data_IF_444858157233
#
_entry.id   IF_444858157233
#
_cell.length_a   1.000
_cell.length_b   1.000
_cell.length_c   1.000
_cell.angle_alpha   90.00
_cell.angle_beta   90.00
_cell.angle_gamma   90.00
#
_symmetry.space_group_name_H-M   'P 1'
#
loop_
_entity.id
_entity.type
_entity.pdbx_description
1 polymer ?
#
# COMPACT_ATOMS: atom_id res chain seq x y z
N UNK A 1 41.19 29.28 -26.14
CA UNK A 1 39.36 29.35 -26.93
C UNK A 1 39.45 27.54 -26.76
N UNK A 2 39.68 27.02 -27.66
CA UNK A 2 38.93 25.63 -27.41
C UNK A 2 38.96 24.76 -26.25
N UNK A 3 39.83 24.88 -25.58
CA UNK A 3 39.50 24.55 -23.95
C UNK A 3 38.01 24.60 -23.32
N UNK A 4 37.65 25.93 -23.32
CA UNK A 4 36.73 26.75 -22.77
C UNK A 4 35.35 25.74 -23.54
N UNK A 5 35.38 25.55 -24.59
CA UNK A 5 34.14 25.34 -25.64
C UNK A 5 34.04 23.32 -25.17
N UNK A 6 35.09 22.58 -24.62
CA UNK A 6 35.05 21.65 -24.10
C UNK A 6 34.30 21.42 -23.20
N UNK A 7 34.72 22.34 -22.23
CA UNK A 7 34.11 22.13 -21.02
C UNK A 7 32.11 22.70 -20.87
N UNK A 8 31.86 23.56 -21.34
CA UNK A 8 30.64 23.63 -21.95
C UNK A 8 29.98 22.97 -22.41
N UNK A 9 30.70 21.90 -23.49
CA UNK A 9 29.31 20.87 -24.13
C UNK A 9 29.52 19.67 -22.96
N UNK A 10 30.36 19.52 -21.78
CA UNK A 10 30.42 18.30 -21.10
C UNK A 10 29.59 18.88 -20.03
N UNK A 11 29.41 20.35 -19.69
CA UNK A 11 27.71 20.19 -18.68
C UNK A 11 26.85 20.39 -19.14
N UNK A 12 26.18 20.59 -20.52
CA UNK A 12 25.52 20.20 -21.31
C UNK A 12 24.79 18.72 -21.46
N UNK A 13 25.65 18.19 -21.82
CA UNK A 13 25.40 16.86 -21.50
C UNK A 13 24.81 15.72 -20.14
N UNK A 14 25.19 16.49 -19.03
CA UNK A 14 24.65 16.31 -17.78
C UNK A 14 22.84 16.68 -17.67
N UNK A 15 22.88 17.49 -18.23
CA UNK A 15 21.47 17.72 -17.83
C UNK A 15 20.75 16.67 -19.02
N UNK A 16 21.12 16.30 -20.18
CA UNK A 16 20.39 15.55 -21.08
C UNK A 16 19.84 14.34 -20.95
N UNK A 17 20.23 13.65 -19.38
CA UNK A 17 20.08 12.18 -18.86
C UNK A 17 19.16 12.21 -17.67
N UNK A 18 18.78 13.45 -17.27
CA UNK A 18 17.12 12.45 -16.69
C UNK A 18 16.17 12.63 -16.89
N UNK A 19 15.95 12.11 -17.85
CA UNK A 19 14.64 11.48 -18.11
C UNK A 19 13.96 10.53 -17.56
N UNK A 20 13.63 10.84 -16.21
CA UNK A 20 12.87 10.38 -15.20
C UNK A 20 11.26 10.37 -16.70
N UNK A 21 11.21 9.82 -17.68
CA UNK A 21 9.93 9.43 -17.93
C UNK A 21 8.69 9.82 -16.41
N UNK A 22 7.68 10.74 -16.95
CA UNK A 22 7.15 10.85 -15.79
C UNK A 22 6.26 9.88 -15.80
N UNK A 23 6.56 8.93 -14.74
CA UNK A 23 6.11 8.18 -14.03
C UNK A 23 4.61 8.49 -13.75
N UNK A 24 3.76 7.97 -14.50
CA UNK A 24 2.51 8.04 -14.53
C UNK A 24 2.22 7.22 -13.24
N UNK A 25 2.87 6.86 -12.47
CA UNK A 25 2.75 5.89 -11.27
C UNK A 25 1.90 6.50 -9.95
N UNK A 26 1.98 7.90 -10.41
CA UNK A 26 0.99 7.91 -9.13
C UNK A 26 -0.52 8.34 -9.26
N UNK A 27 -1.03 7.80 -10.42
CA UNK A 27 -2.81 7.91 -10.49
C UNK A 27 -3.44 6.86 -11.50
N UNK A 28 -2.93 5.49 -10.65
CA UNK A 28 -3.49 4.43 -11.42
C UNK A 28 -4.84 4.16 -10.96
N UNK A 29 -6.23 3.67 -11.48
CA UNK A 29 -7.41 3.56 -10.93
C UNK A 29 -7.41 2.84 -9.29
N UNK A 30 -6.45 1.71 -9.57
CA UNK A 30 -5.93 1.21 -8.53
C UNK A 30 -5.55 1.80 -7.13
N UNK A 31 -4.43 2.98 -7.67
CA UNK A 31 -3.98 3.48 -6.77
C UNK A 31 -5.65 4.45 -5.84
N UNK A 32 -5.79 4.44 -6.66
CA UNK A 32 -6.98 5.70 -6.05
C UNK A 32 -8.67 4.77 -5.48
N UNK A 33 -8.63 3.53 -6.16
CA UNK A 33 -10.06 2.78 -5.75
C UNK A 33 -9.43 1.98 -4.25
N UNK A 34 -8.06 1.39 -4.11
CA UNK A 34 -8.05 0.60 -3.63
C UNK A 34 -6.45 1.64 -2.17
N UNK A 35 -6.03 2.65 -2.64
CA UNK A 35 -4.75 2.88 -1.63
C UNK A 35 -5.52 4.46 -1.41
N UNK A 36 -6.07 5.23 -1.93
CA UNK A 36 -6.92 6.37 -1.20
C UNK A 36 -8.16 6.54 -0.64
N UNK A 37 -9.07 5.79 -1.19
CA UNK A 37 -10.07 5.36 -0.63
C UNK A 37 -10.56 5.38 0.80
N UNK A 38 -10.75 6.13 1.13
CA UNK A 38 -11.73 6.76 2.36
C UNK A 38 -12.94 5.60 2.68
N UNK A 39 -12.81 4.90 4.25
CA UNK A 39 -13.95 4.09 4.41
C UNK A 39 -14.64 4.96 5.75
N UNK A 40 -15.54 5.16 5.36
CA UNK A 40 -16.74 5.70 6.60
C UNK A 40 -17.28 5.37 7.51
N UNK A 41 -17.11 3.96 7.72
CA UNK A 41 -17.49 2.79 8.43
C UNK A 41 -16.59 2.97 9.67
N UNK A 42 -15.36 3.29 9.45
CA UNK A 42 -14.52 3.40 10.54
C UNK A 42 -14.29 4.34 11.42
N UNK A 43 -15.00 4.46 12.97
CA UNK A 43 -14.76 4.38 13.85
C UNK A 43 -13.59 5.63 13.50
N UNK A 44 -13.24 6.56 14.52
CA UNK A 44 -12.18 7.02 15.19
C UNK A 44 -11.14 6.28 16.24
N UNK A 45 -9.97 6.37 16.08
CA UNK A 45 -9.37 5.90 17.20
C UNK A 45 -8.70 7.18 18.26
N UNK A 46 -9.71 7.26 19.65
CA UNK A 46 -9.44 7.71 20.55
C UNK A 46 -7.91 8.39 20.44
N UNK A 47 -7.15 7.38 20.64
CA UNK A 47 -5.32 7.77 20.83
C UNK A 47 -4.61 8.15 19.45
N UNK A 48 -5.77 8.27 18.25
CA UNK A 48 -5.49 8.88 17.17
C UNK A 48 -5.63 10.27 17.11
N UNK A 49 -6.57 10.66 18.21
CA UNK A 49 -7.05 11.86 17.91
C UNK A 49 -6.38 12.66 19.43
N UNK A 50 -5.54 12.14 20.05
CA UNK A 50 -5.27 12.76 20.86
C UNK A 50 -3.99 13.70 20.82
N UNK A 51 -2.82 13.30 19.90
CA UNK A 51 -1.56 13.90 19.87
C UNK A 51 -1.56 14.97 18.79
N UNK A 52 -0.86 15.68 19.28
CA UNK A 52 -0.94 17.14 18.59
C UNK A 52 -0.43 17.20 16.47
N UNK A 53 0.44 16.18 16.66
CA UNK A 53 0.84 15.25 15.24
C UNK A 53 -0.28 14.80 14.43
N UNK A 54 -1.36 13.75 15.09
CA UNK A 54 -2.30 13.35 14.51
C UNK A 54 -3.48 14.13 14.43
N UNK A 55 -4.02 14.73 14.97
CA UNK A 55 -5.03 16.09 15.19
C UNK A 55 -5.25 16.14 13.82
N UNK A 56 -7.11 15.84 13.30
CA UNK A 56 -7.31 16.21 12.25
C UNK A 56 -7.23 15.52 10.69
N UNK A 57 -6.22 14.55 10.94
CA UNK A 57 -6.05 13.61 10.22
C UNK A 57 -7.13 12.13 10.68
N UNK A 58 -7.77 12.04 9.28
CA UNK A 58 -9.01 10.64 9.15
C UNK A 58 -7.83 9.36 8.85
N UNK A 59 -7.71 8.68 9.39
CA UNK A 59 -6.20 7.62 9.24
C UNK A 59 -7.60 6.24 8.68
N UNK A 60 -8.55 6.63 7.00
CA UNK A 60 -9.29 6.09 7.28
C UNK A 60 -9.27 5.23 5.93
N UNK A 61 -7.98 4.85 5.34
CA UNK A 61 -7.18 4.71 4.14
C UNK A 61 -5.85 4.01 3.96
N UNK A 62 -5.35 3.68 3.22
CA UNK A 62 -4.35 2.93 2.97
C UNK A 62 -3.31 3.73 3.35
N UNK A 63 -3.10 4.82 2.13
CA UNK A 63 -2.28 6.23 2.11
C UNK A 63 -1.72 6.68 3.58
N UNK A 64 -2.66 7.48 3.84
CA UNK A 64 -3.13 7.90 5.04
C UNK A 64 -2.36 7.20 6.70
N UNK A 65 -2.07 5.84 6.71
CA UNK A 65 -2.04 4.83 7.49
C UNK A 65 -0.75 4.95 7.21
N UNK A 66 -0.06 4.26 5.85
CA UNK A 66 0.98 4.27 5.77
C UNK A 66 2.69 5.78 5.56
N UNK A 67 1.59 6.56 4.78
CA UNK A 67 2.87 7.59 5.00
C UNK A 67 3.11 8.12 6.61
N UNK A 68 2.19 7.93 7.07
CA UNK A 68 2.52 8.29 8.75
C UNK A 68 3.35 7.16 9.35
N UNK A 69 3.58 6.09 9.14
CA UNK A 69 4.24 5.14 9.63
C UNK A 69 5.49 5.00 9.07
N UNK A 70 5.69 5.64 7.75
CA UNK A 70 6.99 6.55 7.16
C UNK A 70 7.69 7.25 8.27
N UNK A 71 6.74 8.69 8.59
CA UNK A 71 6.86 9.74 9.07
C UNK A 71 7.03 9.90 10.56
N UNK A 72 6.66 8.70 11.25
CA UNK A 72 7.12 8.71 12.54
C UNK A 72 7.22 7.52 12.70
N UNK A 73 8.11 6.57 11.88
CA UNK A 73 8.79 5.12 12.46
C UNK A 73 9.05 4.69 13.56
N UNK A 74 9.43 6.13 14.99
CA UNK A 74 10.06 5.83 16.15
C UNK A 74 8.99 5.40 17.00
N UNK A 75 7.46 6.01 16.48
CA UNK A 75 6.74 6.17 17.82
C UNK A 75 5.67 4.83 18.03
N UNK A 76 6.28 3.81 18.51
CA UNK A 76 5.71 2.70 19.10
C UNK A 76 4.40 2.29 19.16
N UNK A 77 4.00 3.44 20.17
CA UNK A 77 2.62 3.38 19.89
C UNK A 77 1.77 4.28 19.33
N UNK A 78 1.75 5.31 18.63
CA UNK A 78 1.49 5.36 17.94
C UNK A 78 1.70 4.57 16.67
N UNK A 79 2.25 4.47 16.04
CA UNK A 79 2.69 2.29 14.83
C UNK A 79 1.71 1.72 15.51
N UNK A 80 1.75 1.42 16.75
CA UNK A 80 0.54 0.25 16.82
C UNK A 80 -0.92 0.16 17.10
N UNK A 81 -1.29 1.31 17.25
CA UNK A 81 -2.51 2.11 16.57
C UNK A 81 -2.81 2.01 15.47
N UNK A 82 -1.87 2.34 14.47
CA UNK A 82 -2.06 2.49 13.05
C UNK A 82 -1.87 1.15 12.60
N UNK A 83 -1.21 0.00 12.83
CA UNK A 83 -1.77 -1.08 12.77
C UNK A 83 -2.55 -1.69 12.89
N UNK A 84 -3.30 -1.39 14.39
CA UNK A 84 -4.63 -1.93 14.36
C UNK A 84 -5.78 -1.10 13.26
N UNK A 85 -5.50 0.07 13.12
CA UNK A 85 -6.40 0.44 11.90
C UNK A 85 -5.72 -0.01 10.70
N UNK A 86 -4.84 -0.53 10.15
CA UNK A 86 -4.57 -0.96 8.73
C UNK A 86 -5.40 -2.71 9.03
N UNK A 87 -5.49 -3.61 10.52
CA UNK A 87 -6.45 -4.39 10.61
C UNK A 87 -7.75 -4.45 9.79
N UNK A 88 -8.40 -3.02 10.35
CA UNK A 88 -9.55 -2.60 10.12
C UNK A 88 -9.80 -2.48 8.54
N UNK A 89 -9.19 -1.83 7.74
CA UNK A 89 -8.91 -1.54 6.90
C UNK A 89 -9.38 -2.72 5.77
N UNK A 90 -7.85 -3.56 6.34
CA UNK A 90 -8.23 -4.88 5.63
C UNK A 90 -9.55 -6.13 6.12
N UNK A 91 -10.33 -5.83 6.97
CA UNK A 91 -11.43 -5.76 7.13
C UNK A 91 -12.04 -5.35 6.10
N UNK A 92 -12.79 -4.42 5.68
CA UNK A 92 -13.51 -3.37 4.82
C UNK A 92 -13.65 -3.82 3.81
N UNK A 93 -12.25 -4.08 3.34
CA UNK A 93 -11.87 -5.04 2.12
C UNK A 93 -12.42 -6.10 1.89
N UNK A 94 -12.29 -6.93 2.75
CA UNK A 94 -13.13 -8.46 2.59
C UNK A 94 -14.04 -8.64 3.18
N UNK A 95 -14.87 -7.50 3.72
CA UNK A 95 -16.56 -7.24 4.04
C UNK A 95 -17.10 -6.72 2.65
N UNK A 96 -16.36 -5.96 1.64
CA UNK A 96 -17.14 -5.70 0.71
C UNK A 96 -16.92 -7.04 -0.73
N UNK A 97 -16.71 -7.75 -0.03
CA UNK A 97 -15.70 -8.71 -1.64
C UNK A 97 -14.32 -8.60 -2.30
N UNK A 98 -13.97 -7.56 -1.83
CA UNK A 98 -12.79 -7.25 -2.72
C UNK A 98 -11.44 -7.29 -1.66
N UNK A 99 -10.83 -8.07 -1.13
CA UNK A 99 -10.09 -8.66 -0.23
C UNK A 99 -8.47 -7.97 -0.92
N UNK A 100 -7.39 -7.44 -0.56
CA UNK A 100 -6.51 -6.90 -1.68
C UNK A 100 -5.22 -7.19 -0.73
N UNK A 101 -4.50 -7.55 -1.57
CA UNK A 101 -2.76 -7.54 -1.15
C UNK A 101 -1.89 -6.66 -1.68
N UNK A 102 -1.11 -5.90 -0.59
CA UNK A 102 -0.20 -4.78 -1.40
C UNK A 102 1.10 -5.52 -1.64
N UNK A 103 1.34 -5.54 -3.01
CA UNK A 103 2.62 -6.08 -3.40
C UNK A 103 4.04 -4.63 -3.01
N UNK A 104 4.88 -4.83 -2.51
CA UNK A 104 6.02 -4.28 -2.18
C UNK A 104 6.93 -3.49 -3.46
N UNK A 105 7.81 -3.04 -2.56
CA UNK A 105 8.23 -1.71 -3.45
C UNK A 105 9.44 -2.11 -4.24
N UNK A 106 9.43 -3.12 -4.66
CA UNK A 106 10.54 -3.40 -6.14
C UNK A 106 10.29 -2.75 -7.01
N UNK A 107 11.30 -2.50 -8.47
CA UNK A 107 11.20 -2.00 -9.72
C UNK A 107 9.94 -2.56 -10.58
N UNK A 108 9.54 -3.75 -10.24
CA UNK A 108 8.81 -4.24 -10.99
C UNK A 108 7.19 -4.72 -10.18
N UNK A 109 7.16 -3.78 -9.15
CA UNK A 109 5.65 -4.08 -8.33
C UNK A 109 4.47 -3.94 -9.55
N UNK A 110 4.38 -3.10 -10.19
CA UNK A 110 3.08 -2.39 -10.69
C UNK A 110 3.13 -3.23 -11.44
N UNK A 111 3.91 -3.91 -12.27
CA UNK A 111 3.78 -4.68 -13.31
C UNK A 111 3.56 -6.37 -13.23
N UNK A 112 3.90 -6.68 -12.06
CA UNK A 112 3.13 -7.50 -11.28
C UNK A 112 2.45 -7.75 -10.44
N UNK A 113 1.39 -6.80 -10.27
CA UNK A 113 0.34 -6.69 -9.91
C UNK A 113 -0.59 -6.50 -11.36
N UNK A 114 -0.32 -6.27 -11.94
CA UNK A 114 -1.11 -6.10 -13.24
C UNK A 114 -1.18 -7.38 -14.05
N UNK A 115 -0.43 -7.82 -13.87
CA UNK A 115 -0.10 -9.79 -14.33
C UNK A 115 -0.61 -10.76 -13.48
N UNK A 116 -0.62 -10.30 -11.93
CA UNK A 116 -1.54 -11.91 -11.24
C UNK A 116 -3.17 -11.19 -11.24
N UNK A 117 -3.40 -9.91 -11.47
CA UNK A 117 -5.19 -9.43 -11.61
C UNK A 117 -5.42 -9.99 -12.88
N UNK A 118 -4.62 -9.77 -13.64
CA UNK A 118 -4.85 -10.65 -15.05
C UNK A 118 -5.68 -12.31 -15.05
N UNK A 119 -4.98 -12.78 -14.19
CA UNK A 119 -4.86 -14.28 -13.79
C UNK A 119 -6.29 -14.41 -13.52
N UNK A 120 -7.08 -15.87 -13.51
CA UNK A 120 -8.21 -15.70 -12.73
C UNK A 120 -7.79 -16.18 -11.06
N UNK A 121 -8.16 -15.34 -10.36
CA UNK A 121 -7.79 -15.65 -8.92
C UNK A 121 -9.02 -16.42 -8.52
N UNK A 122 -9.04 -17.34 -7.93
CA UNK A 122 -10.01 -18.54 -7.70
C UNK A 122 -10.36 -17.82 -5.96
N UNK A 123 -9.63 -17.03 -5.28
CA UNK A 123 -10.07 -16.78 -4.26
C UNK A 123 -10.57 -14.93 -3.97
N UNK A 124 -10.39 -14.70 -5.39
CA UNK A 124 -10.84 -12.82 -5.35
C UNK A 124 -9.97 -11.50 -5.00
N UNK A 125 -8.72 -12.10 -4.70
CA UNK A 125 -7.74 -11.29 -3.84
C UNK A 125 -7.29 -10.13 -5.34
N UNK A 126 -7.57 -9.03 -4.93
CA UNK A 126 -6.75 -7.83 -5.85
C UNK A 126 -5.82 -7.28 -5.77
N UNK A 127 -4.22 -7.63 -6.23
CA UNK A 127 -3.55 -7.38 -5.80
C UNK A 127 -3.12 -5.61 -6.40
N UNK A 128 -2.43 -4.97 -5.23
CA UNK A 128 -2.08 -3.93 -5.32
C UNK A 128 -0.90 -3.21 -5.31
N UNK A 129 -0.03 -2.62 -6.06
CA UNK A 129 1.36 -1.91 -6.08
C UNK A 129 1.31 -0.72 -5.28
N UNK A 130 2.08 -0.21 -4.39
CA UNK A 130 1.69 1.23 -4.16
C UNK A 130 3.45 1.64 -4.74
N UNK A 131 3.67 1.21 -5.88
CA UNK A 131 4.97 1.60 -6.91
C UNK A 131 6.14 1.76 -6.80
N UNK A 132 6.77 2.38 -7.35
CA UNK A 132 8.65 2.09 -7.23
C UNK A 132 8.70 2.85 -6.32
N UNK A 133 8.68 2.27 -5.05
CA UNK A 133 9.47 3.15 -3.93
C UNK A 133 10.41 2.79 -3.39
N UNK A 134 11.72 3.32 -3.91
CA UNK A 134 13.14 2.74 -3.84
C UNK A 134 13.69 2.80 -1.85
N UNK A 135 12.57 3.01 -1.19
CA UNK A 135 12.81 3.23 0.29
C UNK A 135 11.43 2.80 0.97
N UNK A 136 11.75 1.65 1.30
CA UNK A 136 10.85 1.45 2.38
C UNK A 136 11.63 0.52 3.89
N UNK A 137 11.48 1.15 4.65
CA UNK A 137 11.73 0.44 6.37
C UNK A 137 11.28 0.55 7.15
N UNK A 138 11.21 -0.44 8.78
CA UNK A 138 10.88 -0.11 9.62
C UNK A 138 9.93 -0.15 9.76
N UNK A 139 8.69 0.73 10.26
CA UNK A 139 7.36 0.45 10.89
C UNK A 139 6.48 0.28 9.68
N UNK A 140 6.71 0.99 8.56
CA UNK A 140 6.22 1.16 6.97
C UNK A 140 5.73 -0.51 6.40
N UNK A 141 7.08 -1.15 6.73
CA UNK A 141 7.03 -2.63 6.11
C UNK A 141 6.53 -3.36 6.97
N UNK A 142 6.14 -3.11 8.45
CA UNK A 142 5.62 -3.39 9.06
C UNK A 142 3.70 -3.73 9.04
N UNK A 143 3.72 -2.28 8.62
CA UNK A 143 2.49 -2.06 8.39
C UNK A 143 1.85 -2.96 7.21
N UNK A 144 2.66 -2.67 6.34
CA UNK A 144 2.29 -3.53 5.25
C UNK A 144 2.61 -5.35 5.11
N UNK A 145 3.19 -5.36 6.11
CA UNK A 145 2.67 -7.40 6.71
C UNK A 145 1.96 -7.25 7.79
N UNK A 146 1.64 -6.31 8.35
CA UNK A 146 0.01 -7.21 9.37
C UNK A 146 -0.72 -6.35 8.76
N UNK A 147 -1.31 -5.36 7.71
CA UNK A 147 -2.61 -5.54 6.70
C UNK A 147 -2.25 -6.29 5.91
N UNK A 148 -1.43 -6.92 5.03
CA UNK A 148 -1.56 -8.57 4.31
C UNK A 148 -2.05 -9.48 4.74
N UNK A 149 -1.21 -9.79 6.13
CA UNK A 149 -1.37 -10.89 6.99
C UNK A 149 -2.95 -10.87 7.44
N UNK A 150 -3.47 -10.05 7.64
CA UNK A 150 -4.84 -9.70 8.29
C UNK A 150 -5.68 -10.30 7.20
N UNK A 151 -5.74 -9.77 5.89
CA UNK A 151 -6.50 -10.04 4.22
C UNK A 151 -6.23 -11.39 4.18
N UNK A 152 -4.99 -12.56 4.55
CA UNK A 152 -4.66 -13.47 4.43
C UNK A 152 -4.96 -14.47 5.36
N UNK A 153 -5.44 -14.13 6.58
CA UNK A 153 -5.97 -14.91 7.80
C UNK A 153 -7.95 -14.77 7.58
N UNK A 154 -7.93 -13.75 6.66
CA UNK A 154 -9.65 -13.64 6.46
C UNK A 154 -10.26 -14.43 5.54
N UNK A 155 -9.46 -14.57 4.20
CA UNK A 155 -9.66 -15.26 3.02
C UNK A 155 -9.30 -16.93 3.23
N UNK A 156 -8.60 -16.98 3.95
CA UNK A 156 -8.13 -18.59 4.40
C UNK A 156 -9.29 -18.94 5.10
N UNK A 157 -9.52 -17.96 6.28
CA UNK A 157 -10.59 -18.58 7.23
C UNK A 157 -12.04 -19.07 6.33
N UNK A 158 -12.57 -18.04 5.60
CA UNK A 158 -13.47 -18.24 4.23
C UNK A 158 -13.37 -19.47 3.50
N UNK A 159 -12.18 -19.74 3.15
CA UNK A 159 -11.92 -21.14 2.31
C UNK A 159 -12.30 -22.06 3.26
N UNK A 160 -11.80 -22.66 4.19
CA UNK A 160 -11.92 -23.83 4.97
C UNK A 160 -13.08 -23.68 5.88
N UNK A 161 -14.16 -22.73 5.58
CA UNK A 161 -15.24 -22.88 5.82
C UNK A 161 -16.37 -23.03 4.34
N UNK A 162 -16.07 -23.18 3.41
CA UNK A 162 -16.63 -23.41 2.20
C UNK A 162 -16.53 -25.28 2.27
N UNK A 163 -15.15 -25.13 2.44
CA UNK A 163 -14.85 -26.91 2.42
C UNK A 163 -15.51 -27.80 3.20
N UNK A 164 -15.89 -26.95 4.63
CA UNK A 164 -15.96 -27.86 5.57
C UNK A 164 -17.53 -27.73 5.51
N UNK A 165 -18.76 -27.12 4.41
CA UNK A 165 -19.94 -26.72 4.36
C UNK A 165 -20.14 -27.79 3.42
N UNK A 166 -18.97 -28.17 2.35
CA UNK A 166 -19.57 -29.10 1.70
C UNK A 166 -19.20 -30.52 1.21
N UNK A 167 -18.23 -30.86 2.57
CA UNK A 167 -17.79 -32.05 3.24
C UNK A 167 -19.43 -32.46 3.88
N UNK A 168 -20.15 -31.65 4.50
CA UNK A 168 -21.38 -31.65 5.30
C UNK A 168 -22.37 -32.14 4.20
N UNK A 169 -22.29 -31.81 2.65
CA UNK A 169 -23.47 -32.10 2.12
C UNK A 169 -23.45 -33.51 1.25
N UNK A 170 -21.82 -33.95 1.43
CA UNK A 170 -21.94 -35.50 1.29
C UNK A 170 -22.43 -36.58 1.81
#
# INVERSE_FOLDING_TARGET
MRKVLFILTVQLISTLVFGQDKDSIYSTPLLDNYVNRCFKSLKPIEYLEITNYSKGLDFCNLASCLTFLESYDQDSLLNQAIYERLRQIAQEFYDEGTPILILGYSMNSVELSESLNKKEDYYGITYVSLGNSCISFGSFDKGVEEFNKETILLVNYQVSNYENLEKKKK
#
